data_IF_627842381914
#
_entry.id   IF_627842381914
#
_cell.length_a   1.000
_cell.length_b   1.000
_cell.length_c   1.000
_cell.angle_alpha   90.00
_cell.angle_beta   90.00
_cell.angle_gamma   90.00
#
_symmetry.space_group_name_H-M   'P 1'
#
loop_
_entity.id
_entity.type
_entity.pdbx_description
1 polymer ?
#
# COMPACT_ATOMS: atom_id res chain seq x y z
N UNK A 1 -39.64 -13.65 26.30
CA UNK A 1 -38.70 -13.02 25.11
C UNK A 1 -38.87 -11.71 25.52
N UNK A 2 -37.79 -11.17 25.57
CA UNK A 2 -37.62 -9.39 25.28
C UNK A 2 -37.02 -9.27 24.10
N UNK A 3 -37.72 -8.22 23.38
CA UNK A 3 -37.64 -7.98 22.07
C UNK A 3 -36.48 -6.70 22.43
N UNK A 4 -35.42 -7.05 21.32
CA UNK A 4 -34.08 -5.82 21.32
C UNK A 4 -34.77 -4.45 21.81
N UNK A 5 -36.15 -4.22 21.11
CA UNK A 5 -36.59 -2.85 21.44
C UNK A 5 -37.00 -2.48 22.53
N UNK A 6 -37.23 -2.96 23.33
CA UNK A 6 -37.22 -2.96 24.79
C UNK A 6 -36.36 -2.67 25.60
N UNK A 7 -35.24 -2.62 25.00
CA UNK A 7 -33.68 -2.95 26.02
C UNK A 7 -33.18 -1.05 26.50
N UNK A 8 -32.99 -0.94 27.66
CA UNK A 8 -32.79 0.21 27.89
C UNK A 8 -31.79 1.20 26.71
N UNK A 9 -31.62 2.42 26.60
CA UNK A 9 -30.80 3.00 24.94
C UNK A 9 -28.78 2.83 25.48
N UNK A 10 -29.20 2.83 26.73
CA UNK A 10 -27.56 2.09 27.83
C UNK A 10 -27.32 1.21 27.13
N UNK A 11 -28.14 0.09 26.92
CA UNK A 11 -27.82 -1.31 26.58
C UNK A 11 -27.58 -1.18 25.14
N UNK A 12 -28.84 -0.61 23.95
CA UNK A 12 -28.69 -0.50 22.74
C UNK A 12 -26.96 0.07 22.17
N UNK A 13 -26.86 1.15 23.29
CA UNK A 13 -25.57 2.08 22.70
C UNK A 13 -24.17 1.34 23.37
N UNK A 14 -24.34 0.22 24.14
CA UNK A 14 -23.22 -1.02 24.00
C UNK A 14 -23.53 -1.92 23.46
N UNK A 15 -24.48 -2.19 22.55
CA UNK A 15 -24.92 -3.46 21.40
C UNK A 15 -24.23 -2.55 21.00
N UNK A 16 -24.52 -1.30 20.26
CA UNK A 16 -23.61 -0.43 19.17
C UNK A 16 -21.98 -0.44 18.77
N UNK A 17 -21.54 0.12 20.46
CA UNK A 17 -19.95 -0.09 20.58
C UNK A 17 -18.76 -1.44 20.03
N UNK A 18 -20.04 -2.51 20.17
CA UNK A 18 -19.37 -3.96 20.26
C UNK A 18 -19.41 -4.28 18.58
N UNK A 19 -20.23 -3.41 17.64
CA UNK A 19 -19.67 -3.59 16.39
C UNK A 19 -18.52 -3.47 15.72
N UNK A 20 -18.34 -4.86 15.14
CA UNK A 20 -16.71 -5.32 14.53
C UNK A 20 -16.29 -4.09 13.15
N UNK A 21 -17.10 -3.40 12.95
CA UNK A 21 -17.06 -2.46 11.55
C UNK A 21 -17.88 -1.23 11.75
N UNK A 22 -17.11 -0.31 11.37
CA UNK A 22 -18.25 0.86 11.17
C UNK A 22 -19.45 0.61 10.23
N UNK A 23 -18.80 0.15 9.09
CA UNK A 23 -20.05 -0.21 8.07
C UNK A 23 -21.42 -0.67 8.37
N UNK A 24 -20.68 -1.72 9.67
CA UNK A 24 -22.58 -2.19 9.96
C UNK A 24 -23.41 -1.19 10.73
N UNK A 25 -22.91 0.20 11.10
CA UNK A 25 -23.32 1.08 12.26
C UNK A 25 -24.90 1.77 11.31
N UNK A 26 -24.16 2.07 9.81
CA UNK A 26 -25.34 2.38 9.18
C UNK A 26 -26.55 1.69 8.87
N UNK A 27 -26.30 0.62 8.67
CA UNK A 27 -27.58 -0.25 8.38
C UNK A 27 -28.37 -0.36 9.47
N UNK A 28 -27.77 -0.55 11.18
CA UNK A 28 -28.21 -1.00 11.79
C UNK A 28 -29.15 0.16 12.54
N UNK A 29 -28.73 1.09 12.05
CA UNK A 29 -29.07 2.93 12.94
C UNK A 29 -30.65 2.71 11.82
N UNK A 30 -30.55 2.44 10.71
CA UNK A 30 -31.74 2.29 9.84
C UNK A 30 -32.90 1.59 10.12
N UNK A 31 -31.88 0.19 10.98
CA UNK A 31 -33.10 -0.92 11.47
C UNK A 31 -34.55 -0.26 12.46
N UNK A 32 -34.23 0.64 13.14
CA UNK A 32 -35.62 1.15 13.66
C UNK A 32 -35.27 2.59 14.68
N UNK A 33 -35.94 3.23 14.99
CA UNK A 33 -35.79 4.79 15.80
C UNK A 33 -35.34 4.10 17.18
N UNK A 34 -35.18 3.55 17.59
CA UNK A 34 -34.83 2.95 18.96
C UNK A 34 -33.08 2.77 19.15
N UNK A 35 -32.82 2.41 18.00
CA UNK A 35 -31.10 2.19 17.91
C UNK A 35 -31.08 3.64 17.35
N UNK A 36 -31.60 4.42 16.26
CA UNK A 36 -31.28 5.64 16.03
C UNK A 36 -31.33 6.91 17.36
N UNK A 37 -31.74 6.51 18.09
CA UNK A 37 -32.23 7.37 19.33
C UNK A 37 -31.21 7.43 20.40
N UNK A 38 -30.94 5.96 20.57
CA UNK A 38 -30.02 5.89 21.19
C UNK A 38 -28.38 6.04 20.90
N UNK A 39 -28.03 5.96 19.45
CA UNK A 39 -27.19 6.73 18.95
C UNK A 39 -27.20 8.16 18.57
N UNK A 40 -27.98 8.85 19.00
CA UNK A 40 -27.86 9.99 19.26
C UNK A 40 -27.64 10.60 20.83
N UNK A 41 -28.17 10.23 21.65
CA UNK A 41 -27.64 10.06 23.48
C UNK A 41 -26.41 9.89 23.63
N UNK A 42 -26.01 8.87 23.05
CA UNK A 42 -24.73 8.52 23.57
C UNK A 42 -23.48 8.87 22.41
N UNK A 43 -22.72 9.94 23.12
CA UNK A 43 -21.45 9.94 22.12
C UNK A 43 -20.12 8.77 21.95
N UNK A 44 -19.33 8.83 21.41
CA UNK A 44 -18.03 7.89 21.09
C UNK A 44 -18.48 6.50 20.45
N UNK A 45 -19.76 6.19 20.17
CA UNK A 45 -19.67 4.91 19.53
C UNK A 45 -18.94 4.38 18.25
N UNK A 46 -19.12 5.37 17.52
CA UNK A 46 -18.05 4.87 16.43
C UNK A 46 -16.64 5.18 16.66
N UNK A 47 -16.01 5.78 17.95
CA UNK A 47 -14.33 5.58 17.74
C UNK A 47 -14.53 4.18 18.83
N UNK A 48 -15.51 3.73 19.74
CA UNK A 48 -15.21 2.69 20.14
C UNK A 48 -15.38 1.31 18.90
N UNK A 49 -16.35 1.43 18.04
CA UNK A 49 -16.13 0.34 17.44
C UNK A 49 -15.15 0.59 15.93
N UNK A 50 -14.20 1.82 15.80
CA UNK A 50 -13.08 1.60 14.98
C UNK A 50 -11.94 1.62 16.01
N UNK A 51 -12.03 1.27 17.64
CA UNK A 51 -11.25 0.75 18.34
C UNK A 51 -11.26 -0.59 18.09
N UNK A 52 -12.18 -1.22 17.81
CA UNK A 52 -12.25 -2.74 17.92
C UNK A 52 -12.39 -2.87 16.39
N UNK A 53 -12.42 -2.23 15.42
CA UNK A 53 -12.07 -2.78 13.87
C UNK A 53 -10.56 -2.43 13.40
N UNK A 54 -9.83 -1.60 14.60
CA UNK A 54 -8.43 -1.65 14.35
C UNK A 54 -7.28 -1.78 15.44
N UNK A 55 -6.40 -2.37 15.55
CA UNK A 55 -5.60 -2.93 16.87
C UNK A 55 -5.06 -1.65 17.23
N UNK A 56 -5.15 -2.07 18.49
CA UNK A 56 -4.51 -0.78 19.24
C UNK A 56 -3.27 -0.15 19.22
N UNK A 57 -2.37 -1.44 18.16
CA UNK A 57 -0.99 -1.23 17.79
C UNK A 57 -0.81 -0.39 16.49
N UNK A 58 -2.19 -0.87 15.37
CA UNK A 58 -2.13 0.11 14.16
C UNK A 58 -2.75 1.14 14.25
N UNK A 59 -3.57 1.55 15.34
CA UNK A 59 -4.40 2.80 15.67
C UNK A 59 -3.54 4.36 15.05
N UNK A 60 -1.93 4.20 15.71
CA UNK A 60 -1.47 5.15 16.02
C UNK A 60 -1.06 5.27 14.17
N UNK A 61 -1.02 4.32 13.56
CA UNK A 61 -0.53 4.52 11.92
C UNK A 61 -1.55 5.06 11.30
N UNK A 62 -2.81 4.65 11.49
CA UNK A 62 -4.52 4.82 10.91
C UNK A 62 -4.41 6.23 10.99
N UNK A 63 -4.42 7.07 12.46
CA UNK A 63 -4.54 8.46 12.29
C UNK A 63 -3.14 9.27 11.87
N UNK A 64 -1.93 8.85 12.22
CA UNK A 64 -1.35 9.48 11.27
C UNK A 64 -1.30 9.56 9.49
N UNK A 65 -1.81 8.72 9.26
CA UNK A 65 -2.46 8.84 7.88
C UNK A 65 -3.22 9.98 7.63
N UNK A 66 -4.09 9.92 8.25
CA UNK A 66 -5.58 11.02 8.30
C UNK A 66 -4.96 12.07 8.61
N UNK A 67 -4.10 12.28 9.74
CA UNK A 67 -3.45 13.62 10.03
C UNK A 67 -2.79 13.95 8.85
N UNK A 68 -1.89 13.36 8.40
CA UNK A 68 -1.25 13.91 7.47
C UNK A 68 -1.79 14.21 5.75
N UNK A 69 -2.90 13.80 5.37
CA UNK A 69 -4.03 14.03 4.59
C UNK A 69 -4.42 15.35 4.92
N UNK A 70 -4.50 16.21 6.40
CA UNK A 70 -5.05 17.38 6.70
C UNK A 70 -3.64 18.58 6.67
N UNK A 71 -2.41 17.55 6.55
CA UNK A 71 -1.08 18.72 6.61
C UNK A 71 -1.55 19.61 5.08
N UNK A 72 -1.12 21.10 5.52
CA UNK A 72 -0.93 22.52 4.52
C UNK A 72 -0.18 21.80 3.37
N UNK A 73 -0.61 21.05 2.00
CA UNK A 73 -0.20 20.92 0.94
C UNK A 73 1.19 21.79 0.46
N UNK A 74 0.95 22.96 0.61
CA UNK A 74 2.24 23.98 -0.21
C UNK A 74 3.18 23.88 1.33
N UNK A 75 4.37 22.56 1.16
CA UNK A 75 5.48 22.93 2.27
C UNK A 75 6.56 23.14 1.93
N UNK A 76 6.12 24.69 2.44
CA UNK A 76 7.26 25.87 3.21
C UNK A 76 7.99 25.47 4.48
N UNK A 77 6.78 24.58 5.07
CA UNK A 77 7.42 24.41 6.31
C UNK A 77 7.48 22.88 6.86
N UNK A 78 8.56 22.33 6.55
CA UNK A 78 9.50 20.33 6.84
C UNK A 78 9.29 20.31 8.50
N UNK A 79 8.65 21.32 9.06
CA UNK A 79 8.54 20.99 10.69
C UNK A 79 7.51 20.34 10.53
N UNK A 80 6.03 20.58 10.53
CA UNK A 80 5.08 20.03 10.74
C UNK A 80 4.47 18.45 10.48
N UNK A 81 5.26 17.71 8.87
CA UNK A 81 5.42 16.36 8.74
C UNK A 81 6.24 15.80 9.90
N UNK A 82 7.58 16.55 9.86
CA UNK A 82 8.53 15.88 10.86
C UNK A 82 8.16 15.89 12.25
N UNK A 83 7.41 16.58 12.95
CA UNK A 83 6.45 16.36 14.02
C UNK A 83 5.82 15.70 13.96
N UNK A 84 4.74 15.70 12.75
CA UNK A 84 4.30 13.72 12.33
C UNK A 84 4.61 12.95 12.95
N UNK A 85 5.74 12.31 12.07
CA UNK A 85 6.52 11.63 12.27
C UNK A 85 7.10 11.17 13.45
N UNK A 86 7.38 12.13 14.21
CA UNK A 86 8.24 12.16 15.69
C UNK A 86 7.48 11.75 16.94
N UNK A 87 6.11 11.91 16.35
CA UNK A 87 4.88 11.65 17.51
C UNK A 87 4.54 10.32 17.30
N UNK A 88 4.64 9.98 15.41
CA UNK A 88 4.39 8.39 15.52
C UNK A 88 4.81 7.24 16.28
N UNK A 89 6.52 7.46 15.79
CA UNK A 89 7.43 6.87 16.74
C UNK A 89 7.96 7.36 18.08
N UNK A 90 8.14 8.19 18.35
CA UNK A 90 8.49 8.71 20.01
C UNK A 90 7.21 8.66 21.18
N UNK A 91 6.05 8.93 20.27
CA UNK A 91 4.92 9.46 21.65
C UNK A 91 3.56 9.10 21.06
N UNK A 92 3.06 7.49 20.16
CA UNK A 92 2.42 7.45 19.81
C UNK A 92 1.02 7.18 20.69
N UNK A 93 0.88 7.08 21.60
CA UNK A 93 -0.24 7.89 22.46
C UNK A 93 -1.21 8.79 22.30
N UNK A 94 -0.33 9.83 21.98
CA UNK A 94 -0.64 11.27 21.79
C UNK A 94 -1.37 11.35 20.73
N UNK A 95 -0.96 10.67 19.57
CA UNK A 95 -1.72 10.54 17.91
C UNK A 95 -3.14 9.92 18.59
N UNK A 96 -3.53 8.58 19.15
CA UNK A 96 -4.08 8.12 19.47
C UNK A 96 -4.98 8.84 20.60
N UNK A 97 -5.16 10.13 21.22
CA UNK A 97 -5.76 10.46 21.95
C UNK A 97 -6.09 11.67 21.54
N UNK A 98 -5.47 12.17 20.23
CA UNK A 98 -6.49 13.21 19.44
C UNK A 98 -7.79 12.57 18.96
N UNK A 99 -7.83 11.05 18.81
CA UNK A 99 -8.96 10.41 17.99
C UNK A 99 -10.66 10.86 18.42
N UNK A 100 -10.88 11.34 20.02
CA UNK A 100 -12.22 11.93 20.26
C UNK A 100 -12.32 13.46 19.86
N UNK A 101 -11.39 14.32 19.46
CA UNK A 101 -11.47 15.55 18.72
C UNK A 101 -11.80 15.37 17.15
N UNK A 102 -11.88 14.02 16.27
CA UNK A 102 -11.85 14.22 14.99
C UNK A 102 -13.61 14.28 14.88
N UNK A 103 -13.62 14.69 13.38
CA UNK A 103 -15.18 14.89 13.07
C UNK A 103 -15.72 13.57 12.82
N UNK A 104 -16.68 13.23 12.73
CA UNK A 104 -17.05 11.94 12.19
C UNK A 104 -16.83 11.51 10.78
N UNK A 105 -16.47 12.65 9.44
CA UNK A 105 -16.39 12.07 8.38
C UNK A 105 -14.51 11.67 8.64
N UNK A 106 -14.08 11.93 9.63
CA UNK A 106 -12.60 11.25 9.51
C UNK A 106 -12.22 10.09 9.94
N UNK A 107 -12.79 10.13 10.76
CA UNK A 107 -13.49 8.45 11.92
C UNK A 107 -13.56 7.53 10.35
N UNK A 108 -14.67 8.05 9.52
CA UNK A 108 -14.97 6.65 8.88
C UNK A 108 -14.09 7.00 7.73
N UNK A 109 -12.82 7.59 7.59
CA UNK A 109 -12.02 8.05 6.30
C UNK A 109 -10.73 6.79 6.93
N UNK A 110 -10.47 7.06 8.37
CA UNK A 110 -9.71 5.96 8.95
C UNK A 110 -10.14 4.28 8.70
N UNK A 111 -11.64 4.58 8.84
CA UNK A 111 -12.15 3.05 9.27
C UNK A 111 -12.67 2.21 7.59
N UNK A 112 -12.76 3.31 6.28
CA UNK A 112 -12.92 3.32 5.38
C UNK A 112 -11.21 2.30 4.79
N UNK A 113 -10.28 3.34 4.90
CA UNK A 113 -8.74 2.90 4.86
C UNK A 113 -8.23 1.56 5.08
N UNK A 114 -9.04 1.41 6.15
CA UNK A 114 -8.49 0.22 7.08
C UNK A 114 -8.86 -1.56 6.65
N UNK A 115 -9.82 -1.28 5.84
CA UNK A 115 -10.65 -1.92 5.43
C UNK A 115 -10.18 -2.76 4.30
N UNK A 116 -9.53 -1.59 3.34
CA UNK A 116 -8.86 -1.35 2.12
C UNK A 116 -7.19 -1.92 2.02
N UNK A 117 -7.14 -1.28 3.38
CA UNK A 117 -5.37 -2.45 3.87
C UNK A 117 -5.66 -3.39 4.30
N UNK A 118 -6.65 -3.97 4.95
CA UNK A 118 -7.15 -5.24 5.63
C UNK A 118 -7.43 -6.09 4.23
N UNK A 119 -8.24 -5.73 3.39
CA UNK A 119 -8.74 -6.76 1.83
C UNK A 119 -6.89 -6.99 1.06
N UNK A 120 -6.42 -5.89 1.55
CA UNK A 120 -4.65 -5.97 0.28
C UNK A 120 -3.85 -6.69 1.32
N UNK A 121 -3.80 -6.02 2.50
CA UNK A 121 -2.97 -7.67 3.88
C UNK A 121 -3.13 -8.79 3.37
N UNK A 122 -4.26 -9.12 3.34
CA UNK A 122 -5.26 -10.47 3.61
C UNK A 122 -4.75 -11.30 2.09
N UNK A 123 -4.69 -10.43 1.15
CA UNK A 123 -4.66 -10.87 -0.59
C UNK A 123 -3.01 -10.96 -0.35
N UNK A 124 -2.38 -9.96 -0.28
CA UNK A 124 -1.00 -10.44 -0.54
C UNK A 124 0.08 -11.80 0.48
N UNK A 125 -0.56 -11.75 1.53
CA UNK A 125 -0.12 -13.13 2.66
C UNK A 125 -1.20 -13.91 1.90
N UNK A 126 -2.09 -14.22 1.26
CA UNK A 126 -2.61 -15.36 0.89
C UNK A 126 -1.69 -15.72 -0.58
N UNK A 127 -1.52 -14.81 -1.30
CA UNK A 127 -0.66 -14.92 -2.46
C UNK A 127 0.75 -15.34 -2.32
N UNK A 128 1.17 -14.86 -1.07
CA UNK A 128 2.72 -15.31 -0.87
C UNK A 128 2.61 -16.59 0.28
N UNK A 129 2.03 -17.07 0.76
CA UNK A 129 1.82 -18.24 1.02
C UNK A 129 1.55 -19.13 0.10
N UNK A 130 0.95 -18.96 -1.11
CA UNK A 130 0.55 -20.34 -2.12
C UNK A 130 2.07 -20.30 -2.83
N UNK A 131 2.74 -19.31 -2.72
CA UNK A 131 4.14 -19.45 -3.42
C UNK A 131 4.99 -19.66 -3.03
N UNK A 132 4.62 -19.86 -1.52
CA UNK A 132 5.83 -20.76 -0.69
C UNK A 132 5.59 -22.27 -0.32
N UNK A 133 4.63 -22.48 -0.27
CA UNK A 133 3.91 -23.77 -0.12
C UNK A 133 2.51 -23.88 -0.77
N UNK A 134 2.85 -24.30 -2.41
CA UNK A 134 1.49 -24.85 -3.27
C UNK A 134 0.71 -26.21 -2.78
N UNK A 135 -0.70 -25.46 -2.67
CA UNK A 135 -0.77 -26.60 -1.74
C UNK A 135 -1.50 -26.73 -0.45
N UNK A 136 -0.87 -25.26 0.67
CA UNK A 136 -1.31 -25.05 2.04
C UNK A 136 -2.43 -24.29 1.63
N UNK A 137 -2.86 -23.64 1.10
CA UNK A 137 -3.81 -23.02 0.71
C UNK A 137 -5.33 -23.66 0.15
N UNK A 138 -4.99 -24.71 -0.54
CA UNK A 138 -6.10 -25.80 -1.32
C UNK A 138 -6.16 -26.91 -0.35
N UNK A 139 -6.03 -26.69 0.29
CA UNK A 139 -7.31 -27.19 1.83
C UNK A 139 -8.76 -26.61 1.82
N UNK A 140 -9.40 -26.57 0.23
CA UNK A 140 -10.56 -26.17 0.07
C UNK A 140 -10.91 -24.37 -0.41
N UNK A 141 -12.06 -24.20 -0.85
CA UNK A 141 -12.02 -23.11 -0.91
C UNK A 141 -12.09 -21.60 -0.46
N UNK A 142 -12.16 -21.84 0.36
CA UNK A 142 -11.69 -20.64 1.61
C UNK A 142 -11.01 -20.52 2.96
N UNK A 143 -9.64 -21.14 2.36
CA UNK A 143 -8.59 -21.34 3.42
C UNK A 143 -7.96 -20.21 3.72
N UNK A 144 -8.94 -18.37 4.66
CA UNK A 144 -8.20 -17.53 4.89
C UNK A 144 -6.90 -17.77 5.62
N UNK A 145 -5.66 -17.31 4.93
CA UNK A 145 -4.38 -17.17 5.70
C UNK A 145 -4.25 -17.34 7.00
N UNK A 146 -4.06 -17.61 7.89
CA UNK A 146 -4.52 -17.53 9.55
C UNK A 146 -3.21 -16.92 10.11
N UNK A 147 -2.98 -15.59 10.13
CA UNK A 147 -1.92 -15.22 10.30
C UNK A 147 -1.69 -15.26 11.76
N UNK A 148 -0.51 -15.39 11.93
CA UNK A 148 -0.21 -14.75 13.63
C UNK A 148 -0.47 -12.96 14.29
N UNK A 149 -0.89 -12.80 15.22
CA UNK A 149 -1.19 -11.41 15.73
C UNK A 149 0.06 -10.51 15.06
N UNK A 150 1.25 -10.61 14.65
CA UNK A 150 2.62 -10.07 14.61
C UNK A 150 2.60 -10.14 13.45
N UNK A 151 2.37 -11.42 12.05
CA UNK A 151 2.32 -11.02 11.03
C UNK A 151 1.08 -10.31 10.67
N UNK A 152 -0.01 -10.04 11.34
CA UNK A 152 -1.14 -9.49 11.26
C UNK A 152 -0.95 -8.15 11.48
N UNK A 153 0.13 -7.48 11.69
CA UNK A 153 0.52 -6.47 12.21
C UNK A 153 1.69 -5.84 11.21
N UNK A 154 2.47 -6.56 11.17
CA UNK A 154 3.13 -6.30 10.40
C UNK A 154 3.19 -6.08 8.73
N UNK A 155 2.13 -7.19 8.30
CA UNK A 155 1.12 -6.63 6.79
C UNK A 155 0.71 -5.59 6.92
N UNK A 156 0.05 -5.36 7.69
CA UNK A 156 -1.09 -4.05 8.16
C UNK A 156 0.04 -2.50 7.76
N UNK A 157 1.02 -2.67 8.74
CA UNK A 157 1.49 -1.66 8.67
C UNK A 157 2.39 -1.01 7.82
N UNK A 158 3.31 -2.08 7.34
CA UNK A 158 3.91 -1.90 5.58
C UNK A 158 2.57 -1.04 4.54
N UNK A 159 1.48 -1.69 4.77
CA UNK A 159 0.43 -0.92 3.72
C UNK A 159 0.42 0.39 4.39
N UNK A 160 0.34 0.84 6.08
CA UNK A 160 0.20 1.96 6.08
C UNK A 160 1.15 3.16 6.17
N UNK A 161 2.53 2.77 6.30
CA UNK A 161 3.89 3.48 6.04
C UNK A 161 3.41 3.66 4.41
N UNK A 162 3.43 2.91 3.72
CA UNK A 162 3.24 3.52 2.45
C UNK A 162 2.16 4.58 1.97
N UNK A 163 1.11 4.44 2.81
CA UNK A 163 -0.11 4.97 2.45
C UNK A 163 0.16 6.30 2.97
N UNK A 164 0.98 6.58 4.06
CA UNK A 164 1.52 7.26 4.87
C UNK A 164 2.41 8.10 4.04
N UNK A 165 3.54 7.43 3.58
CA UNK A 165 4.42 7.92 2.54
C UNK A 165 3.58 8.59 1.57
N UNK A 166 2.83 8.18 0.39
CA UNK A 166 2.28 8.58 -0.50
C UNK A 166 1.24 9.88 -0.32
N UNK A 167 0.42 10.06 0.99
CA UNK A 167 0.38 10.84 1.79
C UNK A 167 1.00 11.91 2.06
N UNK A 168 1.67 12.14 2.32
CA UNK A 168 3.09 12.90 3.13
C UNK A 168 3.78 13.96 1.72
N UNK A 169 4.16 12.91 0.94
CA UNK A 169 5.18 13.42 -0.26
C UNK A 169 4.14 13.69 -1.45
N UNK A 170 2.67 13.80 -1.89
CA UNK A 170 2.13 14.19 -2.71
C UNK A 170 1.98 15.77 -3.60
N UNK A 171 2.72 16.23 -3.06
CA UNK A 171 3.51 17.78 -3.70
C UNK A 171 5.39 18.01 -3.67
N UNK A 172 5.73 16.99 -3.46
CA UNK A 172 7.01 17.74 -3.67
C UNK A 172 7.55 17.57 -4.91
N UNK A 173 8.23 18.57 -5.48
CA UNK A 173 9.48 18.10 -6.30
C UNK A 173 10.49 17.74 -5.37
N UNK A 174 10.37 16.09 -5.29
CA UNK A 174 11.22 15.76 -4.61
C UNK A 174 13.02 16.31 -4.63
N UNK A 175 13.06 16.67 -3.61
CA UNK A 175 14.66 17.58 -3.62
C UNK A 175 15.53 16.22 -2.67
N UNK A 176 16.61 15.51 -3.48
CA UNK A 176 17.59 14.74 -3.39
C UNK A 176 18.19 15.09 -1.64
N UNK A 177 17.90 15.53 -0.72
CA UNK A 177 18.34 15.63 0.74
C UNK A 177 16.87 15.82 1.30
N UNK A 178 15.34 15.84 1.58
CA UNK A 178 14.39 15.92 2.43
C UNK A 178 14.11 14.75 2.88
N UNK A 179 15.00 13.66 1.69
CA UNK A 179 14.22 12.56 1.81
C UNK A 179 14.35 11.53 2.95
N UNK A 180 15.84 11.32 3.59
CA UNK A 180 16.21 10.01 4.32
C UNK A 180 15.59 10.07 5.55
N UNK A 181 14.92 11.20 6.12
CA UNK A 181 13.88 11.19 7.59
C UNK A 181 12.64 10.33 7.22
N UNK A 182 12.41 9.70 6.61
CA UNK A 182 10.76 9.19 6.41
C UNK A 182 11.88 7.74 7.02
N UNK A 183 12.49 6.91 5.80
CA UNK A 183 13.06 5.56 5.82
C UNK A 183 14.06 5.32 6.96
N UNK A 184 15.07 6.82 7.57
CA UNK A 184 15.73 6.52 8.71
C UNK A 184 14.80 6.08 9.77
N UNK A 185 14.13 6.13 9.86
CA UNK A 185 12.97 5.81 11.50
C UNK A 185 12.53 4.42 10.88
N UNK A 186 13.29 3.81 10.33
CA UNK A 186 12.78 2.40 10.19
C UNK A 186 14.20 1.30 10.22
N UNK A 187 14.11 0.42 10.62
CA UNK A 187 14.96 -0.45 10.15
C UNK A 187 15.13 -1.41 8.97
N UNK A 188 16.40 -1.85 8.16
CA UNK A 188 16.45 -2.06 6.66
C UNK A 188 15.64 -3.02 6.42
N UNK A 189 15.25 -3.94 7.22
CA UNK A 189 14.48 -5.24 7.14
C UNK A 189 12.81 -4.57 7.15
N UNK A 190 12.71 -3.80 7.78
CA UNK A 190 11.30 -2.39 7.55
C UNK A 190 10.99 -1.95 6.40
N UNK A 191 12.45 -0.84 5.73
CA UNK A 191 12.09 -0.68 4.71
C UNK A 191 11.66 -1.62 3.36
N UNK A 192 12.42 -2.62 3.51
CA UNK A 192 12.28 -3.87 2.72
C UNK A 192 10.66 -4.39 2.76
N UNK A 193 10.05 -4.35 4.05
CA UNK A 193 8.71 -4.41 3.67
C UNK A 193 7.81 -3.61 3.24
N UNK A 194 8.35 -2.32 3.49
CA UNK A 194 7.51 -1.17 2.75
C UNK A 194 7.66 -1.44 0.98
N UNK A 195 9.09 -1.75 0.76
CA UNK A 195 9.66 -1.94 -0.65
C UNK A 195 8.51 -3.19 -1.31
N UNK A 196 8.24 -4.33 -0.58
CA UNK A 196 7.90 -5.61 -0.80
C UNK A 196 6.01 -4.90 -1.35
N UNK A 197 5.21 -4.11 -0.75
CA UNK A 197 4.35 -3.48 -0.86
C UNK A 197 3.55 -2.82 -1.25
N UNK A 198 5.13 -1.68 -2.14
CA UNK A 198 5.26 -1.44 -3.03
C UNK A 198 4.67 -2.08 -4.48
N UNK A 199 5.92 -2.77 -4.37
CA UNK A 199 5.91 -3.53 -5.78
C UNK A 199 4.27 -4.35 -5.10
N UNK A 200 3.93 -4.90 -4.31
CA UNK A 200 2.14 -5.98 -4.74
C UNK A 200 1.17 -5.07 -5.39
N UNK A 201 1.11 -3.63 -4.64
CA UNK A 201 0.26 -2.57 -5.34
C UNK A 201 0.48 -1.93 -6.44
N UNK A 202 1.77 -2.34 -6.70
CA UNK A 202 1.61 -2.16 -8.59
C UNK A 202 1.55 -3.23 -9.44
N UNK A 203 1.81 -4.34 -9.01
CA UNK A 203 1.66 -5.44 -9.83
C UNK A 203 -0.12 -5.77 -9.45
N UNK A 204 -0.90 -5.21 -8.46
CA UNK A 204 -1.91 -5.27 -8.59
C UNK A 204 -2.88 -4.17 -9.23
N UNK A 205 -2.19 -3.31 -9.41
CA UNK A 205 -2.78 -1.87 -10.37
C UNK A 205 -2.20 -2.30 -11.79
N UNK A 206 -1.15 -2.75 -11.94
CA UNK A 206 -0.83 -3.37 -13.88
C UNK A 206 -1.75 -4.23 -14.00
N UNK A 207 -2.30 -5.30 -13.40
CA UNK A 207 -3.03 -6.42 -13.32
C UNK A 207 -4.26 -5.94 -13.63
N UNK A 208 -5.20 -4.51 -12.74
CA UNK A 208 -6.45 -4.29 -13.10
C UNK A 208 -6.93 -3.30 -14.00
N UNK A 209 -5.08 -2.23 -14.68
CA UNK A 209 -5.23 -1.45 -15.83
C UNK A 209 -4.45 -1.80 -16.48
N UNK A 210 -3.98 -3.01 -17.08
CA UNK A 210 -3.58 -3.75 -18.45
C UNK A 210 -4.80 -3.42 -19.89
N UNK A 211 -5.56 -3.88 -19.65
CA UNK A 211 -6.40 -4.25 -20.58
C UNK A 211 -6.96 -2.27 -20.80
N UNK A 212 -7.20 -1.55 -20.23
CA UNK A 212 -6.94 0.14 -20.95
C UNK A 212 -6.01 0.86 -21.18
N UNK A 213 -4.90 0.27 -20.78
CA UNK A 213 -3.63 0.94 -21.32
C UNK A 213 -3.25 0.40 -22.53
N UNK A 214 -3.34 -1.04 -22.51
CA UNK A 214 -3.09 -1.86 -23.86
C UNK A 214 -4.11 -1.39 -24.96
N UNK A 215 -5.22 -0.91 -24.56
CA UNK A 215 -5.89 -0.84 -25.83
C UNK A 215 -6.90 0.64 -25.81
N UNK A 216 -6.86 1.52 -24.82
CA UNK A 216 -6.99 2.94 -24.90
C UNK A 216 -6.07 3.89 -26.33
N UNK A 217 -6.90 4.72 -26.65
CA UNK A 217 -5.74 5.01 -27.97
C UNK A 217 -5.13 6.26 -27.22
N UNK A 218 -5.71 7.25 -26.25
CA UNK A 218 -5.12 8.23 -25.75
C UNK A 218 -3.62 7.96 -25.18
N UNK A 219 -3.63 6.66 -24.13
CA UNK A 219 -2.79 6.00 -23.45
C UNK A 219 -1.61 5.45 -24.63
N UNK A 220 -2.09 4.80 -25.53
CA UNK A 220 -1.35 4.31 -27.13
C UNK A 220 -0.44 5.86 -27.35
N UNK A 221 -0.93 6.56 -27.64
CA UNK A 221 -0.78 8.12 -27.84
C UNK A 221 0.52 8.30 -27.41
N UNK A 222 0.14 9.01 -26.06
CA UNK A 222 1.58 8.56 -24.91
C UNK A 222 2.47 7.85 -24.69
N UNK A 223 2.20 6.47 -25.17
CA UNK A 223 3.23 5.61 -25.01
C UNK A 223 3.66 4.88 -23.74
N UNK A 224 2.16 4.92 -23.11
CA UNK A 224 2.22 4.17 -21.36
C UNK A 224 2.49 2.47 -21.84
N UNK A 225 3.87 2.38 -20.80
CA UNK A 225 4.05 0.95 -20.97
C UNK A 225 3.39 -0.15 -20.33
N UNK A 226 2.74 -1.03 -20.88
CA UNK A 226 1.63 -2.20 -20.34
C UNK A 226 2.93 -3.17 -19.58
N UNK A 227 3.70 -3.49 -20.29
CA UNK A 227 4.67 -4.99 -19.90
C UNK A 227 5.85 -4.59 -19.05
N UNK A 228 6.18 -3.04 -18.62
CA UNK A 228 7.29 -2.81 -17.44
C UNK A 228 6.60 -2.01 -16.71
N UNK A 229 5.52 -1.97 -15.82
CA UNK A 229 4.58 -0.67 -15.47
C UNK A 229 5.95 -0.02 -14.21
N UNK A 230 6.89 -0.48 -13.59
CA UNK A 230 7.59 -0.52 -12.91
C UNK A 230 8.71 1.13 -13.24
N UNK A 231 8.62 1.11 -14.73
CA UNK A 231 9.89 1.96 -15.38
C UNK A 231 9.46 3.44 -15.84
N UNK A 232 7.76 2.92 -15.37
CA UNK A 232 6.97 4.38 -16.15
C UNK A 232 6.59 5.62 -14.85
N UNK A 233 6.92 6.60 -15.14
CA UNK A 233 6.68 7.33 -14.01
C UNK A 233 4.95 7.67 -13.64
N UNK A 234 4.28 7.38 -14.82
CA UNK A 234 2.71 7.65 -14.88
C UNK A 234 2.08 6.47 -13.71
N UNK A 235 2.70 5.40 -13.42
CA UNK A 235 2.32 4.40 -12.67
C UNK A 235 2.61 4.69 -11.31
N UNK A 236 3.70 5.73 -11.17
CA UNK A 236 4.19 6.20 -9.86
C UNK A 236 2.55 7.05 -9.40
N UNK A 237 2.62 8.07 -10.97
CA UNK A 237 1.47 9.19 -10.51
C UNK A 237 -0.32 8.63 -10.27
N UNK A 238 -0.63 7.32 -10.53
CA UNK A 238 -1.43 6.57 -9.93
C UNK A 238 -1.32 6.14 -8.82
N UNK A 239 -0.36 5.38 -8.45
CA UNK A 239 -0.05 4.76 -7.03
C UNK A 239 0.00 5.93 -5.93
N UNK A 240 0.68 7.04 -6.41
CA UNK A 240 0.52 8.18 -5.16
C UNK A 240 -0.81 8.59 -5.03
N UNK A 241 -2.16 8.32 -5.78
CA UNK A 241 -3.33 8.42 -5.05
C UNK A 241 -3.81 7.92 -3.94
N UNK A 242 -2.51 6.45 -3.95
CA UNK A 242 -3.18 5.94 -2.46
C UNK A 242 -3.96 4.72 -2.47
N UNK A 243 -3.84 3.67 -1.48
CA UNK A 243 -4.31 2.41 -1.64
C UNK A 243 -5.90 2.30 -1.85
N UNK A 244 -6.70 3.68 -1.67
CA UNK A 244 -7.97 3.48 -1.71
C UNK A 244 -7.91 3.35 -3.86
N UNK A 245 -7.43 4.19 -4.12
CA UNK A 245 -7.42 4.34 -5.48
C UNK A 245 -7.03 3.16 -6.02
N UNK A 246 -6.00 2.03 -6.02
CA UNK A 246 -5.38 0.91 -6.41
C UNK A 246 -6.98 -0.32 -6.01
N UNK A 247 -7.56 -0.31 -4.89
CA UNK A 247 -8.78 -0.81 -4.30
C UNK A 247 -9.74 -0.86 -5.79
N UNK A 248 -10.05 0.86 -5.68
CA UNK A 248 -11.30 0.29 -6.47
C UNK A 248 -11.41 0.61 -7.61
N UNK A 249 -9.48 0.35 -8.32
CA UNK A 249 -9.37 0.06 -9.82
C UNK A 249 -8.92 -1.39 -9.72
N UNK A 250 -9.50 -2.00 -9.06
CA UNK A 250 -9.26 -3.99 -9.04
C UNK A 250 -10.61 -4.07 -8.73
N UNK A 251 -11.68 -3.45 -8.46
CA UNK A 251 -13.16 -3.72 -8.31
C UNK A 251 -13.92 -2.99 -8.85
N UNK A 252 -13.25 -2.32 -9.93
CA UNK A 252 -13.90 -1.59 -10.80
C UNK A 252 -14.39 -2.74 -12.04
N UNK A 253 -15.82 -3.12 -12.49
CA UNK A 253 -16.18 -4.16 -13.84
C UNK A 253 -16.33 -3.88 -14.73
N UNK A 254 -16.15 -2.36 -14.98
CA UNK A 254 -15.98 -1.69 -16.24
C UNK A 254 -14.83 -0.88 -16.64
N UNK A 255 -14.96 -1.18 -18.39
CA UNK A 255 -13.96 -0.49 -18.84
C UNK A 255 -13.83 1.01 -18.62
N UNK A 256 -14.97 1.70 -18.81
CA UNK A 256 -15.21 3.07 -18.65
C UNK A 256 -15.26 3.50 -17.20
N UNK A 257 -15.41 2.71 -16.03
CA UNK A 257 -14.99 3.67 -14.33
C UNK A 257 -13.55 3.24 -14.71
N UNK A 258 -12.97 1.92 -15.02
CA UNK A 258 -11.44 1.63 -15.38
C UNK A 258 -10.93 3.03 -15.68
N UNK A 259 -11.21 3.53 -17.01
CA UNK A 259 -10.80 4.87 -17.84
C UNK A 259 -10.72 6.24 -17.12
N UNK A 260 -11.79 6.23 -16.87
CA UNK A 260 -12.21 7.70 -15.86
C UNK A 260 -11.50 7.69 -14.72
N UNK A 261 -11.19 6.79 -14.14
CA UNK A 261 -10.08 7.00 -12.78
C UNK A 261 -9.21 7.40 -13.50
N UNK A 262 -8.24 6.77 -14.43
CA UNK A 262 -6.79 6.74 -14.71
C UNK A 262 -6.70 8.11 -15.47
N UNK A 263 -7.70 8.38 -16.29
CA UNK A 263 -7.92 9.96 -16.90
C UNK A 263 -8.07 10.77 -16.10
N UNK A 264 -8.78 10.88 -15.27
CA UNK A 264 -8.85 11.48 -13.66
C UNK A 264 -7.93 12.31 -12.81
N UNK A 265 -7.08 10.86 -12.65
CA UNK A 265 -5.48 10.99 -12.02
C UNK A 265 -4.99 11.31 -12.65
N UNK A 266 -4.19 11.33 -13.98
CA UNK A 266 -3.64 11.98 -14.86
C UNK A 266 -3.90 13.48 -15.03
N UNK A 267 -5.09 14.02 -15.09
CA UNK A 267 -5.63 15.29 -15.79
C UNK A 267 -5.44 16.06 -14.25
N UNK A 268 -5.76 15.28 -13.35
CA UNK A 268 -5.16 15.87 -11.51
C UNK A 268 -3.83 16.17 -11.53
N UNK A 269 -3.49 17.26 -10.99
CA UNK A 269 -2.02 18.01 -10.70
C UNK A 269 -1.37 17.14 -10.40
N UNK A 270 -0.17 16.43 -11.04
CA UNK A 270 0.67 15.26 -11.15
C UNK A 270 1.23 15.06 -9.58
N UNK A 271 0.82 13.98 -8.97
CA UNK A 271 1.10 13.66 -8.29
C UNK A 271 2.06 12.45 -8.13
N UNK A 272 3.42 12.95 -9.01
CA UNK A 272 4.60 12.33 -9.04
C UNK A 272 5.92 12.22 -8.51
N UNK A 273 5.22 10.86 -7.25
CA UNK A 273 5.76 10.47 -5.95
C UNK A 273 6.68 8.88 -6.26
N UNK A 274 8.11 8.56 -6.29
CA UNK A 274 8.33 7.83 -6.94
C UNK A 274 8.87 7.31 -5.21
N UNK A 275 8.16 6.20 -4.79
CA UNK A 275 8.76 5.24 -3.68
C UNK A 275 10.34 4.83 -3.61
N UNK A 276 10.13 3.68 -4.96
CA UNK A 276 11.87 3.38 -4.82
C UNK A 276 12.45 4.14 -5.24
N UNK A 277 12.76 5.16 -6.33
CA UNK A 277 13.30 6.29 -6.01
C UNK A 277 13.99 6.79 -4.63
N UNK A 278 12.74 7.22 -3.95
CA UNK A 278 12.97 7.62 -2.43
C UNK A 278 13.89 6.84 -1.50
N UNK A 279 13.63 5.70 -1.73
CA UNK A 279 14.31 4.63 -0.66
C UNK A 279 15.94 4.66 -1.63
N UNK A 280 16.16 4.28 -2.65
CA UNK A 280 17.06 4.19 -3.34
C UNK A 280 18.35 5.32 -2.93
N UNK A 281 17.62 7.00 -3.06
CA UNK A 281 18.09 8.09 -2.85
C UNK A 281 18.85 7.84 -1.35
N UNK A 282 17.37 7.59 -0.77
CA UNK A 282 17.78 6.73 1.16
C UNK A 282 19.24 6.56 1.21
N UNK A 283 19.74 5.29 0.40
CA UNK A 283 20.66 4.17 0.27
C UNK A 283 21.85 5.27 0.10
N UNK A 284 21.61 6.12 -0.92
CA UNK A 284 22.59 6.81 -1.16
C UNK A 284 23.12 7.68 -0.66
N UNK A 285 22.35 8.11 0.24
CA UNK A 285 22.47 9.40 1.39
C UNK A 285 23.43 8.86 2.65
N UNK A 286 23.34 7.57 2.92
CA UNK A 286 24.21 7.13 3.87
C UNK A 286 26.28 6.85 4.02
N UNK A 287 26.38 7.72 4.44
CA UNK A 287 27.49 7.73 4.34
C UNK A 287 28.50 6.02 5.28
N UNK A 288 28.79 5.19 4.42
CA UNK A 288 29.39 4.14 4.59
C UNK A 288 30.53 3.73 4.05
N UNK A 289 31.65 3.44 5.47
CA UNK A 289 32.83 3.10 4.94
C UNK A 289 33.09 2.08 3.67
N UNK A 290 33.70 2.56 2.71
CA UNK A 290 34.01 1.60 1.52
C UNK A 290 34.52 0.22 1.86
N UNK A 291 33.93 -0.59 1.16
CA UNK A 291 33.88 -2.22 0.87
C UNK A 291 33.12 -3.11 2.00
N UNK A 292 32.85 -2.76 2.70
CA UNK A 292 32.34 -3.96 3.68
C UNK A 292 30.87 -4.52 3.43
N UNK A 293 31.01 -5.88 3.05
CA UNK A 293 29.72 -6.82 3.14
C UNK A 293 28.57 -6.75 4.14
N UNK A 294 26.85 -7.20 3.76
CA UNK A 294 26.93 -6.67 5.13
C UNK A 294 27.08 -8.01 5.89
N UNK A 295 27.43 -9.25 5.65
CA UNK A 295 28.27 -9.33 6.96
C UNK A 295 29.24 -9.38 7.82
N UNK A 296 29.78 -8.47 7.28
CA UNK A 296 30.58 -7.99 7.93
C UNK A 296 30.49 -6.56 9.45
N UNK A 297 28.90 -6.10 9.17
CA UNK A 297 28.25 -5.42 10.17
C UNK A 297 27.96 -5.91 11.44
N UNK A 298 28.02 -5.36 12.65
CA UNK A 298 27.07 -6.30 13.19
C UNK A 298 26.00 -5.19 13.71
N UNK A 299 24.76 -5.78 14.69
CA UNK A 299 23.52 -5.49 14.87
C UNK A 299 23.61 -4.01 15.20
N UNK A 300 24.24 -3.52 15.74
CA UNK A 300 24.78 -2.39 16.36
C UNK A 300 25.11 -1.21 15.70
N UNK A 301 25.85 -1.57 14.19
CA UNK A 301 25.89 -0.69 13.48
C UNK A 301 25.01 -0.77 12.84
N UNK A 302 24.48 -2.03 12.07
CA UNK A 302 22.87 -1.64 11.05
C UNK A 302 21.83 -0.67 11.60
N UNK A 303 21.55 -0.53 13.11
CA UNK A 303 20.92 0.23 13.99
C UNK A 303 21.60 1.69 13.82
N UNK A 304 22.79 1.71 13.76
CA UNK A 304 23.47 3.32 13.96
C UNK A 304 22.79 4.11 12.26
N UNK A 305 22.71 3.27 11.79
CA UNK A 305 22.31 4.07 10.11
C UNK A 305 20.71 4.42 10.58
N UNK A 306 20.05 3.93 11.52
CA UNK A 306 18.69 4.67 11.42
C UNK A 306 17.95 4.77 13.26
N UNK A 307 18.51 5.81 13.52
CA UNK A 307 18.95 6.01 14.69
C UNK A 307 17.65 7.22 15.21
N UNK A 308 16.42 7.06 14.29
CA UNK A 308 15.32 7.55 14.37
C UNK A 308 14.34 6.26 15.00
N UNK A 309 15.15 5.18 15.10
CA UNK A 309 14.26 3.97 15.76
C UNK A 309 14.28 4.13 17.64
N UNK A 310 13.50 4.67 18.03
CA UNK A 310 13.32 4.75 19.59
C UNK A 310 12.96 3.42 19.53
N UNK A 311 13.64 2.57 20.72
CA UNK A 311 12.91 1.36 20.98
C UNK A 311 12.07 1.32 21.64
N UNK A 312 10.89 0.88 21.40
CA UNK A 312 9.79 0.63 22.25
C UNK A 312 8.81 -0.25 22.52
N UNK A 313 9.66 -1.27 24.11
CA UNK A 313 9.36 -2.41 24.63
C UNK A 313 7.63 -2.75 24.34
N UNK A 314 6.92 -2.18 24.37
CA UNK A 314 5.49 -2.12 24.02
C UNK A 314 4.74 -1.98 22.57
N UNK A 315 5.50 -2.09 21.71
CA UNK A 315 5.63 -1.72 20.12
C UNK A 315 6.01 -2.77 19.22
N UNK A 316 7.46 -2.96 20.11
CA UNK A 316 8.76 -3.97 19.43
C UNK A 316 8.16 -5.48 19.16
N UNK A 317 7.63 -5.93 17.81
CA UNK A 317 7.82 -6.63 16.62
C UNK A 317 8.96 -7.60 17.34
N UNK A 318 9.22 -8.58 18.56
CA UNK A 318 10.56 -8.91 19.18
C UNK A 318 10.65 -10.37 18.36
N UNK A 319 9.63 -10.88 17.42
CA UNK A 319 10.09 -11.83 16.92
C UNK A 319 10.98 -11.48 15.33
N UNK A 320 12.04 -12.40 15.31
CA UNK A 320 13.62 -11.93 14.33
C UNK A 320 12.91 -12.69 13.14
N UNK A 321 12.48 -13.25 12.61
CA UNK A 321 12.48 -13.68 11.57
C UNK A 321 12.27 -12.68 10.48
N UNK A 322 11.78 -11.53 10.11
CA UNK A 322 12.15 -10.75 8.86
C UNK A 322 13.49 -10.40 9.16
N UNK A 323 14.07 -9.84 10.85
CA UNK A 323 15.46 -9.49 10.01
C UNK A 323 16.69 -10.79 9.87
N UNK A 324 16.00 -11.99 10.50
CA UNK A 324 17.17 -13.03 9.79
C UNK A 324 16.51 -13.27 8.48
N UNK A 325 15.32 -13.42 8.03
CA UNK A 325 14.78 -13.14 6.58
C UNK A 325 16.24 -12.75 5.67
N UNK A 326 15.49 -11.28 5.71
CA UNK A 326 16.35 -9.74 5.51
C UNK A 326 17.88 -10.35 5.87
N UNK A 327 18.48 -10.58 6.75
CA UNK A 327 20.09 -10.44 6.69
C UNK A 327 20.35 -11.70 5.93
N UNK A 328 19.96 -13.03 6.17
CA UNK A 328 20.43 -14.35 5.56
C UNK A 328 20.54 -13.92 3.83
N UNK A 329 19.27 -13.21 3.04
CA UNK A 329 19.21 -13.04 1.76
C UNK A 329 20.25 -12.12 1.53
N UNK A 330 20.87 -11.18 2.71
CA UNK A 330 21.26 -9.94 1.74
C UNK A 330 23.25 -9.82 2.45
N UNK A 331 23.45 -10.87 3.12
CA UNK A 331 24.58 -11.64 3.50
C UNK A 331 25.82 -11.36 2.93
N UNK A 332 25.76 -11.52 1.41
CA UNK A 332 26.81 -11.53 -0.01
C UNK A 332 26.97 -9.83 -0.27
N UNK A 333 25.48 -9.28 -0.30
CA UNK A 333 24.97 -7.70 -0.48
C UNK A 333 26.09 -6.42 -0.11
N UNK A 334 26.28 -5.22 -0.51
CA UNK A 334 26.99 -4.07 0.06
C UNK A 334 25.45 -3.69 0.52
N UNK A 335 25.71 -3.16 1.55
CA UNK A 335 24.86 -2.22 2.04
C UNK A 335 23.70 -1.39 0.74
N UNK A 336 24.46 -0.78 0.51
CA UNK A 336 23.63 0.37 -0.89
C UNK A 336 23.09 -0.71 -2.19
N UNK A 337 22.98 -2.01 -1.70
CA UNK A 337 21.72 -2.52 -3.07
C UNK A 337 21.42 -3.54 -2.01
N UNK A 338 21.74 -3.53 -0.54
CA UNK A 338 20.85 -4.16 0.13
C UNK A 338 19.22 -3.95 0.36
N UNK A 339 18.80 -2.84 -0.40
CA UNK A 339 17.17 -2.56 -0.10
C UNK A 339 16.62 -3.05 -1.78
N UNK A 340 15.54 -3.66 -1.81
CA UNK A 340 14.79 -3.83 -3.04
C UNK A 340 15.92 -4.23 -5.03
N UNK A 341 16.70 -4.94 -4.30
CA UNK A 341 17.28 -5.69 -4.94
C UNK A 341 16.60 -6.19 -6.23
N UNK A 342 17.01 -5.78 -7.84
CA UNK A 342 16.32 -5.84 -8.85
C UNK A 342 16.00 -7.74 -9.14
N UNK A 343 16.95 -8.59 -8.66
CA UNK A 343 17.18 -9.64 -8.69
C UNK A 343 16.38 -10.42 -8.19
N UNK A 344 15.80 -9.57 -6.88
CA UNK A 344 14.61 -10.65 -6.36
C UNK A 344 13.39 -10.02 -5.70
N UNK A 345 12.80 -9.90 -6.74
CA UNK A 345 11.09 -9.76 -7.08
C UNK A 345 10.51 -10.78 -6.49
N UNK A 346 11.05 -12.35 -6.66
CA UNK A 346 10.60 -13.43 -6.48
C UNK A 346 10.65 -13.71 -5.23
N UNK A 347 11.31 -13.33 -4.50
CA UNK A 347 11.57 -13.20 -2.73
C UNK A 347 10.66 -12.16 -2.12
N UNK A 348 10.17 -11.11 -2.89
CA UNK A 348 9.28 -9.72 -2.13
C UNK A 348 7.65 -10.54 -2.90
N UNK A 349 7.63 -10.71 -4.24
CA UNK A 349 6.27 -11.85 -4.21
C UNK A 349 5.95 -12.76 -2.76
N UNK A 350 6.45 -13.58 -2.15
CA UNK A 350 6.79 -14.71 -1.22
C UNK A 350 6.85 -13.56 0.14
N UNK A 351 6.50 -12.38 0.02
CA UNK A 351 6.52 -11.81 1.64
C UNK A 351 7.47 -12.19 2.50
N UNK A 352 9.03 -12.52 2.37
CA UNK A 352 10.16 -12.95 2.71
C UNK A 352 9.97 -12.05 4.13
N UNK A 353 10.24 -10.75 4.30
CA UNK A 353 10.25 -10.38 5.20
C UNK A 353 9.28 -9.91 6.21
N UNK A 354 8.19 -10.57 6.18
CA UNK A 354 6.76 -10.51 6.97
C UNK A 354 6.62 -11.57 7.94
N UNK A 355 6.81 -12.59 7.61
CA UNK A 355 6.91 -14.34 8.30
C UNK A 355 7.28 -14.55 10.04
N UNK A 356 6.80 -14.95 10.46
CA UNK A 356 7.30 -15.18 12.08
C UNK A 356 8.42 -16.31 11.51
N UNK A 357 9.78 -16.31 12.54
CA UNK A 357 10.45 -16.71 12.85
C UNK A 357 10.35 -18.30 12.74
N UNK A 358 9.40 -18.65 13.26
CA UNK A 358 8.77 -20.02 13.14
C UNK A 358 8.63 -20.30 11.59
N UNK A 359 7.44 -19.51 11.15
CA UNK A 359 7.51 -19.91 9.43
C UNK A 359 8.66 -20.35 8.51
N UNK A 360 9.16 -18.91 9.15
CA UNK A 360 10.86 -18.32 7.78
C UNK A 360 11.34 -19.95 8.31
N UNK A 361 11.65 -20.69 9.61
CA UNK A 361 12.31 -21.62 9.77
C UNK A 361 11.77 -23.16 9.06
N UNK A 362 10.37 -23.00 8.80
CA UNK A 362 9.63 -24.14 8.74
C UNK A 362 9.28 -23.91 7.28
N UNK A 363 9.93 -22.98 6.56
CA UNK A 363 9.45 -22.88 4.68
C UNK A 363 10.50 -22.20 4.41
N UNK A 364 11.59 -21.58 4.98
CA UNK A 364 12.95 -21.74 4.28
C UNK A 364 14.16 -21.86 4.86
N UNK A 365 13.88 -23.01 5.43
CA UNK A 365 15.46 -23.49 5.70
C UNK A 365 16.04 -23.84 4.97
N UNK A 366 15.55 -24.79 3.80
CA UNK A 366 16.04 -25.39 2.14
C UNK A 366 16.74 -24.27 1.79
N UNK A 367 17.22 -23.18 2.05
CA UNK A 367 17.69 -22.08 0.86
C UNK A 367 16.47 -21.78 0.16
N UNK A 368 16.25 -20.17 -0.08
CA UNK A 368 15.46 -19.65 -0.76
C UNK A 368 14.75 -20.20 -2.50
N UNK A 369 15.51 -21.19 -2.91
CA UNK A 369 16.22 -21.90 -4.34
C UNK A 369 16.44 -21.02 -4.92
N UNK A 370 17.08 -21.24 -6.27
CA UNK A 370 16.60 -20.41 -7.44
C UNK A 370 15.92 -19.67 -8.32
N UNK A 371 15.91 -18.03 -8.43
CA UNK A 371 14.38 -17.72 -8.47
C UNK A 371 14.15 -17.78 -10.12
N UNK A 372 12.83 -17.67 -10.82
CA UNK A 372 13.12 -17.83 -11.85
C UNK A 372 13.81 -16.93 -13.00
N UNK A 373 14.64 -17.13 -13.73
CA UNK A 373 15.59 -16.86 -14.91
C UNK A 373 14.69 -15.59 -15.72
N UNK A 374 14.95 -14.27 -15.68
CA UNK A 374 14.19 -13.41 -16.15
C UNK A 374 13.91 -13.75 -17.89
N UNK A 375 12.60 -14.03 -17.60
CA UNK A 375 12.26 -14.73 -19.78
C UNK A 375 12.98 -13.72 -20.47
N UNK A 376 13.71 -14.47 -21.42
CA UNK A 376 13.92 -13.61 -23.13
C UNK A 376 12.33 -13.72 -23.68
N UNK A 377 11.12 -13.72 -23.24
CA UNK A 377 10.28 -13.38 -23.51
C UNK A 377 9.72 -12.34 -24.13
N UNK A 378 10.15 -11.06 -23.76
CA UNK A 378 10.08 -9.81 -23.29
C UNK A 378 10.64 -9.18 -24.50
N UNK A 379 11.34 -9.25 -25.70
CA UNK A 379 11.11 -8.60 -26.83
C UNK A 379 10.30 -8.82 -27.41
N UNK A 380 9.76 -9.83 -28.42
CA UNK A 380 9.24 -9.37 -29.28
C UNK A 380 7.41 -9.15 -28.88
N UNK A 381 6.97 -9.39 -27.54
CA UNK A 381 6.03 -8.58 -26.91
C UNK A 381 6.51 -7.00 -26.98
N UNK A 382 7.55 -6.65 -26.33
CA UNK A 382 7.85 -5.45 -26.92
C UNK A 382 7.78 -4.42 -28.19
N UNK A 383 8.07 -5.53 -28.95
CA UNK A 383 8.47 -4.77 -30.22
C UNK A 383 6.82 -4.31 -30.86
N UNK A 384 5.98 -5.85 -30.29
CA UNK A 384 4.45 -5.41 -30.79
C UNK A 384 4.02 -4.54 -30.11
N UNK A 385 4.15 -4.16 -29.02
CA UNK A 385 3.32 -3.18 -27.65
C UNK A 385 4.20 -1.66 -28.67
N UNK A 386 5.15 -1.55 -28.89
CA UNK A 386 5.94 -0.25 -29.56
C UNK A 386 4.72 0.11 -30.97
N UNK A 387 4.57 -1.59 -31.92
CA UNK A 387 3.79 -0.84 -33.06
C UNK A 387 2.50 -1.00 -32.93
N UNK A 388 1.78 -1.66 -31.83
CA UNK A 388 0.54 -0.90 -31.24
C UNK A 388 0.28 1.19 -31.14
N UNK A 389 1.41 1.72 -30.46
CA UNK A 389 1.42 2.71 -30.13
C UNK A 389 1.71 3.45 -31.42
N UNK A 390 2.40 3.15 -32.12
CA UNK A 390 2.28 3.81 -33.32
C UNK A 390 0.91 3.64 -34.17
N UNK A 391 0.27 2.48 -34.41
CA UNK A 391 -0.79 2.62 -34.61
C UNK A 391 -2.16 3.48 -33.91
N UNK A 392 -2.33 3.28 -32.54
CA UNK A 392 -2.87 4.55 -31.85
C UNK A 392 -2.26 5.84 -31.98
N UNK A 393 -1.01 6.20 -32.27
CA UNK A 393 -0.49 8.02 -32.54
C UNK A 393 -1.44 8.02 -33.79
N UNK A 394 -1.47 7.13 -34.58
CA UNK A 394 -2.31 7.55 -36.02
C UNK A 394 -3.74 7.84 -35.63
N UNK A 395 -4.35 6.65 -34.94
CA UNK A 395 -6.21 7.13 -34.44
C UNK A 395 -5.94 8.89 -34.49
N UNK A 396 -5.42 8.78 -33.06
CA UNK A 396 -5.11 9.84 -32.14
C UNK A 396 -5.26 11.15 -32.95
N UNK A 397 -4.45 11.57 -33.75
CA UNK A 397 -3.88 12.19 -34.46
C UNK A 397 -4.95 13.05 -35.53
N UNK A 398 -6.11 11.90 -36.31
CA UNK A 398 -7.08 11.99 -37.00
C UNK A 398 -8.03 12.23 -35.90
N UNK A 399 -7.88 12.38 -34.72
CA UNK A 399 -9.16 12.72 -33.59
C UNK A 399 -9.86 11.77 -33.14
N UNK A 400 -9.24 10.61 -33.48
CA UNK A 400 -9.82 9.31 -32.79
C UNK A 400 -9.69 9.11 -31.22
N UNK A 401 -10.64 8.49 -30.28
CA UNK A 401 -10.72 8.50 -29.15
C UNK A 401 -11.17 6.79 -28.67
N UNK A 402 -10.69 6.14 -27.56
CA UNK A 402 -11.51 5.08 -27.39
C UNK A 402 -10.76 4.17 -27.00
N UNK A 403 -11.75 3.09 -27.20
CA UNK A 403 -11.06 1.17 -26.91
C UNK A 403 -10.35 1.26 -28.59
N UNK A 404 -9.17 0.60 -28.99
CA UNK A 404 -9.23 0.29 -30.27
C UNK A 404 -8.10 -1.74 -29.99
N UNK A 405 -8.18 -2.29 -30.71
CA UNK A 405 -7.53 -3.69 -30.85
C UNK A 405 -7.17 -4.11 -32.56
N UNK A 406 -6.28 -4.69 -32.58
CA UNK A 406 -5.60 -5.04 -33.83
C UNK A 406 -6.13 -5.13 -34.68
N UNK A 407 -7.30 -5.65 -34.75
CA UNK A 407 -8.45 -5.74 -35.66
C UNK A 407 -9.86 -5.65 -35.84
N UNK A 408 -10.34 -4.83 -34.45
CA UNK A 408 -11.54 -4.49 -34.40
C UNK A 408 -11.25 -2.38 -33.63
N UNK A 409 -11.70 -1.76 -34.84
CA UNK A 409 -11.91 -0.40 -34.53
C UNK A 409 -13.10 0.17 -34.42
N UNK A 410 -14.35 -0.22 -34.06
CA UNK A 410 -15.57 -0.35 -33.92
C UNK A 410 -15.75 0.44 -32.72
N UNK A 411 -14.91 0.43 -31.45
CA UNK A 411 -15.17 1.27 -30.47
C UNK A 411 -14.36 2.61 -30.19
N UNK A 412 -13.21 2.88 -31.53
CA UNK A 412 -13.33 4.34 -31.93
C UNK A 412 -14.46 5.39 -32.20
N UNK A 413 -14.17 6.52 -31.73
CA UNK A 413 -15.19 7.38 -31.57
C UNK A 413 -14.30 8.74 -32.04
N UNK A 414 -15.46 8.59 -32.98
CA UNK A 414 -14.43 10.11 -34.02
C UNK A 414 -15.21 11.30 -34.14
N UNK A 415 -14.67 12.77 -34.07
CA UNK A 415 -15.21 13.68 -34.30
C UNK A 415 -15.90 14.32 -35.12
N UNK A 416 -17.26 14.64 -35.10
CA UNK A 416 -18.18 14.45 -36.02
C UNK A 416 -17.83 15.43 -37.30
N UNK A 417 -17.75 15.36 -38.62
CA UNK A 417 -17.09 16.10 -39.55
C UNK A 417 -18.28 17.54 -39.12
N UNK A 418 -17.55 18.79 -38.95
CA UNK A 418 -17.56 20.13 -38.72
C UNK A 418 -18.37 20.15 -40.33
N UNK A 419 -19.40 19.93 -40.73
CA UNK A 419 -19.41 20.20 -42.16
C UNK A 419 -19.54 22.09 -42.58
#
# INVERSE_FOLDING_TARGET
>A
MLLITQLPCEIIAEILRNLDHLRFLSPALLTCRHFYTSFKEYHGIEISILRHQVTPALLPHAVAVVEASRLPRRRVFTSSFRCLLDELYERPARLVDRLPTFPTTLIWKISRTHDVIHAFATDFATRALDCIAPGAASAGPCTVVALSPLEYFRFRRAFYRVELFYTLFQDSLFRKNMDNWFFSRHPFWENEQIGCVHEYLLARFAEASRDIVAHDVFFGEISIDYLTPGEDDRYHTWLSQGVEFVYNLTVADSYDAKHSMLQSALDSRPRCVNLLEALVAFLDGLYLPDGNNMEQLSEEELRSFTPGHAYDPAQDDIDRGPYESWRHTRADLRLETSLMHADDGWLRERAYVFWDQDRVQTYFRAGFGEGPSPDAIREREYHDMLDTFAQRSKIWRKGGRGYWSTDDTSRIVWPDKLN
#
